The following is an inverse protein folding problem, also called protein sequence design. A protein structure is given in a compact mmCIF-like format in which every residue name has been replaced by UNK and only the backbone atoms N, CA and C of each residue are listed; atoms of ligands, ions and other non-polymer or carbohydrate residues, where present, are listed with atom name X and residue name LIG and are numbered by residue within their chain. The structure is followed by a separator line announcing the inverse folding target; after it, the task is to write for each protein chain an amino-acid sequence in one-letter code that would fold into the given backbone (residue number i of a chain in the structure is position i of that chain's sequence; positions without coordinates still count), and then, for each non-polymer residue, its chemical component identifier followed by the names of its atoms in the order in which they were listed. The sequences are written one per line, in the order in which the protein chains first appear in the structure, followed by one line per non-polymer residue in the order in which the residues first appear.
data_IF_846609668479
#
_entry.id   IF_846609668479
#
_cell.length_a   1.000
_cell.length_b   1.000
_cell.length_c   1.000
_cell.angle_alpha   90.00
_cell.angle_beta   90.00
_cell.angle_gamma   90.00
#
_symmetry.space_group_name_H-M   'P 1'
#
loop_
_entity.id
_entity.type
_entity.pdbx_description
1 polymer ?
#
# COMPACT_ATOMS: atom_id res chain seq x y z
N UNK A 1 -9.47 -36.43 12.91
CA UNK A 1 -9.59 -35.29 12.16
C UNK A 1 -8.02 -34.37 12.36
N UNK A 2 -7.88 -34.60 11.51
CA UNK A 2 -6.45 -33.13 11.16
C UNK A 2 -6.94 -32.12 10.81
N UNK A 3 -7.10 -31.37 11.70
CA UNK A 3 -6.83 -29.93 11.54
C UNK A 3 -5.94 -29.55 10.97
N UNK A 4 -5.90 -28.89 9.65
CA UNK A 4 -4.90 -28.94 8.82
C UNK A 4 -4.80 -27.31 8.87
N UNK A 5 -3.83 -26.32 10.03
CA UNK A 5 -3.50 -25.00 10.45
C UNK A 5 -2.04 -24.96 10.33
N UNK A 6 -2.01 -24.59 8.40
CA UNK A 6 -0.65 -24.28 8.39
C UNK A 6 -0.93 -22.92 8.04
N UNK A 7 -1.25 -22.21 8.82
CA UNK A 7 -1.07 -20.85 8.92
C UNK A 7 0.62 -20.52 9.24
N UNK A 8 1.66 -19.85 8.55
CA UNK A 8 3.28 -19.44 8.70
C UNK A 8 2.51 -18.39 10.10
N UNK A 9 2.98 -19.00 10.92
CA UNK A 9 3.02 -17.91 12.42
C UNK A 9 3.87 -17.22 12.13
N UNK A 10 4.15 -15.90 11.38
CA UNK A 10 5.41 -15.51 11.66
C UNK A 10 5.01 -14.59 12.98
N UNK A 11 6.12 -15.25 13.53
CA UNK A 11 6.53 -14.33 14.90
C UNK A 11 6.75 -13.05 14.65
N UNK A 12 5.67 -12.25 15.35
CA UNK A 12 5.63 -11.04 16.15
C UNK A 12 6.52 -10.56 16.91
N UNK A 13 8.21 -10.18 16.72
CA UNK A 13 8.99 -9.64 17.81
C UNK A 13 8.25 -8.66 18.67
N UNK A 14 8.28 -8.52 19.79
CA UNK A 14 7.93 -7.67 20.93
C UNK A 14 8.39 -6.09 20.31
N UNK A 15 8.10 -4.99 21.10
CA UNK A 15 8.32 -3.70 20.82
C UNK A 15 10.05 -3.20 21.71
N UNK A 16 10.52 -3.54 21.55
CA UNK A 16 12.09 -3.43 22.22
C UNK A 16 13.37 -3.78 21.17
N UNK A 17 14.09 -2.93 20.57
CA UNK A 17 14.95 -3.59 20.45
C UNK A 17 15.32 -3.26 18.75
N UNK A 18 15.97 -2.16 18.08
CA UNK A 18 16.69 -2.00 17.08
C UNK A 18 15.73 -2.59 15.61
N UNK A 19 14.55 -2.41 15.43
CA UNK A 19 14.01 -3.08 14.26
C UNK A 19 14.51 -2.77 12.73
N UNK A 20 15.42 -3.42 12.56
CA UNK A 20 15.82 -2.99 11.21
C UNK A 20 15.35 -3.74 10.40
N UNK A 21 14.79 -3.25 9.40
CA UNK A 21 14.02 -4.30 7.96
C UNK A 21 12.94 -5.53 8.61
N UNK A 22 12.26 -5.12 8.72
CA UNK A 22 11.24 -6.00 8.51
C UNK A 22 10.38 -5.91 7.58
N UNK A 23 10.19 -7.38 6.64
CA UNK A 23 9.54 -7.39 5.70
C UNK A 23 8.08 -8.26 5.43
N UNK A 24 7.41 -8.04 5.24
CA UNK A 24 6.15 -9.48 5.33
C UNK A 24 5.54 -8.90 3.80
N UNK A 25 5.39 -9.92 2.92
CA UNK A 25 4.45 -10.08 1.67
C UNK A 25 3.61 -11.26 1.49
N UNK A 26 2.38 -10.73 0.84
CA UNK A 26 1.26 -12.22 0.55
C UNK A 26 0.79 -11.60 -0.98
N UNK A 27 0.76 -13.12 -1.16
CA UNK A 27 0.16 -13.15 -2.67
C UNK A 27 -1.24 -13.59 -2.98
N UNK A 28 -1.65 -12.93 -3.79
CA UNK A 28 -3.67 -12.70 -3.44
C UNK A 28 -4.36 -12.63 -4.78
N UNK A 29 -4.99 -13.26 -4.69
CA UNK A 29 -6.19 -13.77 -6.34
C UNK A 29 -6.73 -12.57 -6.31
N UNK A 30 -7.01 -12.24 -7.79
CA UNK A 30 -7.73 -10.87 -8.70
C UNK A 30 -8.54 -10.80 -7.98
N UNK A 31 -9.39 -10.37 -6.83
CA UNK A 31 -11.03 -10.56 -6.24
C UNK A 31 -11.36 -9.34 -5.87
N UNK A 32 -12.34 -9.24 -5.45
CA UNK A 32 -13.07 -7.88 -4.74
C UNK A 32 -12.82 -8.55 -3.51
N UNK A 33 -12.64 -9.65 -2.85
CA UNK A 33 -11.94 -9.95 -1.12
C UNK A 33 -11.04 -9.50 -0.97
N UNK A 34 -9.83 -9.44 -2.19
CA UNK A 34 -8.10 -9.28 -1.94
C UNK A 34 -8.29 -7.88 -1.36
N UNK A 35 -9.13 -6.77 -2.20
CA UNK A 35 -9.47 -5.22 -1.69
C UNK A 35 -9.68 -5.30 -0.37
N UNK A 36 -10.22 -6.06 0.21
CA UNK A 36 -10.93 -5.87 1.52
C UNK A 36 -9.87 -6.45 2.63
N UNK A 37 -9.08 -7.15 2.13
CA UNK A 37 -7.72 -8.16 2.91
C UNK A 37 -6.85 -7.23 2.69
N UNK A 38 -6.49 -6.36 1.86
CA UNK A 38 -5.55 -5.23 1.56
C UNK A 38 -6.01 -4.38 2.57
N UNK A 39 -6.65 -3.89 2.68
CA UNK A 39 -7.17 -2.49 3.56
C UNK A 39 -6.89 -3.11 5.29
N UNK A 40 -7.56 -4.28 5.20
CA UNK A 40 -7.41 -4.67 6.96
C UNK A 40 -6.02 -5.32 7.14
N UNK A 41 -5.33 -5.58 6.45
CA UNK A 41 -4.09 -6.12 6.56
C UNK A 41 -3.08 -4.88 6.52
N UNK A 42 -3.23 -3.51 6.22
CA UNK A 42 -2.74 -2.07 5.86
C UNK A 42 -2.96 -1.44 7.43
N UNK A 43 -4.12 -2.02 7.53
CA UNK A 43 -4.78 -1.06 9.26
C UNK A 43 -3.61 -1.79 10.47
N UNK A 44 -3.87 -3.20 10.47
CA UNK A 44 -3.56 -3.97 11.25
C UNK A 44 -1.89 -3.26 11.33
N UNK A 45 -1.24 -3.35 10.54
CA UNK A 45 0.36 -3.36 10.11
C UNK A 45 0.80 -1.29 10.48
N UNK A 46 -0.29 -0.64 9.96
CA UNK A 46 0.35 0.70 10.82
C UNK A 46 -0.51 0.71 11.87
N UNK A 47 -1.16 -0.02 12.59
CA UNK A 47 -1.71 0.09 14.08
C UNK A 47 -0.36 -0.57 14.61
N UNK A 48 0.09 -1.73 14.63
CA UNK A 48 1.28 -2.06 15.21
C UNK A 48 2.29 -1.75 15.12
N UNK A 49 2.69 -0.78 14.03
CA UNK A 49 4.45 0.52 13.63
C UNK A 49 4.00 1.39 14.63
N UNK A 50 2.55 1.78 15.28
CA UNK A 50 2.49 3.10 15.97
C UNK A 50 2.20 4.60 15.29
N UNK A 51 1.02 3.79 14.33
CA UNK A 51 0.68 5.04 13.61
C UNK A 51 -0.51 5.56 14.34
N UNK A 52 -0.53 7.01 14.34
CA UNK A 52 -2.39 7.32 14.88
C UNK A 52 -3.29 7.21 13.81
N UNK A 53 -4.46 6.97 14.43
CA UNK A 53 -5.89 6.52 14.53
C UNK A 53 -6.14 7.72 12.45
N UNK A 54 -6.00 8.74 12.74
CA UNK A 54 -6.07 9.45 11.47
C UNK A 54 -5.02 8.92 10.51
N UNK A 55 -3.57 8.74 10.55
CA UNK A 55 -2.53 7.91 9.65
C UNK A 55 -2.80 6.81 9.54
N UNK A 56 -3.27 5.43 10.00
CA UNK A 56 -3.90 4.48 10.11
C UNK A 56 -4.95 4.07 8.94
N UNK A 57 -6.01 5.23 9.47
CA UNK A 57 -7.27 5.56 8.41
C UNK A 57 -6.29 6.00 6.64
N UNK A 58 -5.42 6.60 6.79
CA UNK A 58 -4.59 7.45 5.45
C UNK A 58 -3.73 6.35 4.94
N UNK A 59 -2.76 5.13 5.46
CA UNK A 59 -2.41 4.67 5.21
C UNK A 59 -3.80 3.54 4.32
N UNK A 60 -4.05 2.76 5.11
CA UNK A 60 -5.21 1.47 5.02
C UNK A 60 -6.20 2.36 3.79
N UNK A 61 -7.04 3.33 3.70
CA UNK A 61 -7.51 3.78 2.30
C UNK A 61 -6.59 4.03 0.91
N UNK A 62 -5.06 4.22 1.31
CA UNK A 62 -4.14 4.60 -0.01
C UNK A 62 -4.17 2.82 -0.13
N UNK A 63 -3.98 2.34 0.43
CA UNK A 63 -3.93 0.76 0.33
C UNK A 63 -5.01 -0.09 -0.63
N UNK A 64 -6.30 0.78 -0.08
CA UNK A 64 -7.35 0.29 -0.82
C UNK A 64 -7.52 0.50 -2.22
N UNK A 65 -6.84 1.81 -2.74
CA UNK A 65 -7.10 2.59 -3.64
C UNK A 65 -5.90 1.59 -4.47
N UNK A 66 -4.88 1.29 -4.21
CA UNK A 66 -3.64 0.53 -4.68
C UNK A 66 -4.35 -0.77 -5.31
N UNK A 67 -4.63 -1.54 -4.65
CA UNK A 67 -5.34 -2.95 -4.65
C UNK A 67 -6.94 -2.48 -5.58
N UNK A 68 -7.56 -1.84 -5.37
CA UNK A 68 -8.44 -1.66 -6.50
C UNK A 68 -7.63 -1.52 -7.92
N UNK A 69 -6.91 -0.89 -8.22
CA UNK A 69 -5.98 -0.44 -9.42
C UNK A 69 -5.67 -1.59 -9.88
N UNK A 70 -5.40 -2.44 -8.95
CA UNK A 70 -4.16 -3.83 -9.28
C UNK A 70 -5.29 -4.89 -9.85
N UNK A 71 -6.30 -4.90 -8.64
CA UNK A 71 -7.61 -6.11 -9.34
C UNK A 71 -8.01 -5.67 -10.59
N UNK A 72 -8.73 -4.62 -10.31
CA UNK A 72 -9.64 -4.09 -11.29
C UNK A 72 -9.31 -3.26 -12.61
N UNK A 73 -8.28 -3.12 -12.58
CA UNK A 73 -7.70 -2.42 -13.88
C UNK A 73 -6.37 -2.82 -14.06
N UNK A 74 -5.59 -3.31 -13.21
CA UNK A 74 -3.99 -4.21 -14.04
C UNK A 74 -4.92 -5.74 -14.02
N UNK A 75 -5.18 -6.60 -13.51
CA UNK A 75 -5.74 -7.96 -13.53
C UNK A 75 -6.88 -7.85 -14.10
N UNK A 76 -7.80 -7.18 -14.13
CA UNK A 76 -9.22 -7.45 -14.43
C UNK A 76 -9.87 -8.55 -14.21
N UNK A 77 -9.37 -8.44 -12.66
CA UNK A 77 -10.32 -10.08 -12.36
C UNK A 77 -9.99 -11.06 -12.96
N UNK A 78 -8.93 -11.45 -13.19
CA UNK A 78 -8.33 -12.43 -14.68
C UNK A 78 -7.94 -13.87 -13.23
N UNK A 79 -8.37 -14.72 -13.23
CA UNK A 79 -7.65 -15.79 -12.24
C UNK A 79 -6.95 -16.31 -12.43
N UNK A 80 -5.81 -16.40 -13.53
CA UNK A 80 -4.86 -16.82 -13.49
C UNK A 80 -3.44 -15.79 -12.86
N UNK A 81 -3.87 -14.63 -12.68
CA UNK A 81 -3.07 -13.32 -12.78
C UNK A 81 -3.43 -13.04 -11.07
N UNK A 82 -2.42 -12.59 -10.09
CA UNK A 82 -2.01 -12.56 -8.85
C UNK A 82 -1.67 -11.14 -8.32
N UNK A 83 -1.81 -10.55 -6.99
CA UNK A 83 -1.78 -9.12 -6.91
C UNK A 83 -0.77 -9.44 -6.01
N UNK A 84 0.39 -9.38 -5.56
CA UNK A 84 1.52 -9.21 -4.37
C UNK A 84 1.26 -7.72 -3.83
N UNK A 85 1.18 -8.12 -2.46
CA UNK A 85 1.02 -7.00 -1.50
C UNK A 85 2.10 -6.76 -0.19
N UNK A 86 2.92 -6.38 0.07
CA UNK A 86 4.30 -6.29 0.74
C UNK A 86 4.87 -5.04 1.94
N UNK A 87 4.42 -5.16 3.02
CA UNK A 87 5.21 -4.39 3.52
C UNK A 87 6.71 -4.64 4.28
N UNK A 88 7.03 -3.35 4.25
CA UNK A 88 8.31 -3.15 4.61
C UNK A 88 8.85 -1.72 5.54
N UNK A 89 9.52 -2.13 6.82
CA UNK A 89 10.02 -0.95 7.43
C UNK A 89 11.36 -0.89 7.08
N UNK A 90 11.38 0.23 6.59
CA UNK A 90 13.16 0.53 6.08
C UNK A 90 13.72 1.81 7.15
N UNK A 91 14.47 1.70 8.32
CA UNK A 91 14.83 2.85 9.17
C UNK A 91 13.11 3.13 9.84
N UNK A 92 13.28 4.47 9.03
CA UNK A 92 12.03 5.52 9.63
C UNK A 92 10.23 5.46 8.84
N UNK A 93 10.82 4.71 7.99
CA UNK A 93 9.93 4.47 6.64
C UNK A 93 9.34 2.95 6.79
N UNK A 94 7.43 3.31 7.01
CA UNK A 94 7.32 2.08 6.17
C UNK A 94 6.86 2.34 4.23
N UNK A 95 7.36 0.84 4.31
CA UNK A 95 6.83 1.15 2.54
C UNK A 95 5.82 -0.32 2.32
N UNK A 96 4.92 0.57 1.57
CA UNK A 96 3.48 -0.21 1.14
C UNK A 96 4.08 -0.72 -0.81
N UNK A 97 3.96 -2.02 -1.10
CA UNK A 97 4.58 -2.49 -2.69
C UNK A 97 3.08 -2.86 -3.32
N UNK A 98 2.59 -2.61 -4.01
CA UNK A 98 1.34 -3.43 -4.83
C UNK A 98 1.87 -3.69 -5.92
N UNK A 99 1.86 -5.10 -6.54
CA UNK A 99 2.25 -4.93 -7.80
C UNK A 99 1.31 -6.27 -8.59
N UNK A 100 0.73 -5.56 -9.38
CA UNK A 100 -0.48 -6.42 -10.38
C UNK A 100 0.78 -7.25 -11.88
N UNK A 101 -0.22 -8.20 -12.38
CA UNK A 101 0.51 -8.76 -13.88
C UNK A 101 -0.58 -8.05 -14.76
N UNK A 102 -0.87 -7.32 -15.08
CA UNK A 102 -1.45 -6.54 -16.11
C UNK A 102 -0.68 -6.41 -17.18
N UNK A 103 -1.25 -5.09 -17.73
CA UNK A 103 -0.43 -4.58 -19.06
C UNK A 103 0.43 -3.47 -18.74
N UNK A 104 0.54 -3.27 -17.86
CA UNK A 104 1.14 -1.82 -17.50
C UNK A 104 0.11 -0.72 -17.58
N UNK A 105 -0.21 0.19 -16.38
CA UNK A 105 -0.48 1.40 -16.34
C UNK A 105 0.31 2.44 -17.42
N UNK A 106 -0.51 3.06 -18.44
CA UNK A 106 -0.10 4.33 -19.05
C UNK A 106 -0.46 5.49 -18.62
N UNK A 107 0.40 6.18 -17.73
CA UNK A 107 0.84 7.30 -16.75
C UNK A 107 0.40 8.69 -17.80
N UNK A 108 0.34 8.55 -18.94
CA UNK A 108 -0.12 10.02 -19.88
C UNK A 108 -1.60 9.84 -19.56
N UNK A 109 -2.20 9.12 -19.37
CA UNK A 109 -3.93 8.44 -19.39
C UNK A 109 -4.42 9.04 -18.04
N UNK A 110 -3.49 9.01 -17.27
CA UNK A 110 -4.17 9.31 -16.39
C UNK A 110 -5.25 10.98 -15.87
N UNK A 111 -6.22 11.14 -15.70
CA UNK A 111 -6.75 12.28 -15.91
C UNK A 111 -6.75 13.26 -14.52
N UNK A 112 -6.57 14.46 -14.31
CA UNK A 112 -6.08 15.66 -13.62
C UNK A 112 -7.38 15.28 -13.00
N UNK A 113 -7.98 14.84 -12.01
CA UNK A 113 -8.89 14.91 -11.00
C UNK A 113 -9.58 15.97 -10.41
N UNK A 114 -9.18 17.43 -10.43
CA UNK A 114 -8.97 18.57 -10.26
C UNK A 114 -9.26 19.80 -11.49
N UNK A 115 -9.28 18.70 -12.28
CA UNK A 115 -9.40 19.66 -13.82
C UNK A 115 -10.98 19.81 -13.87
N UNK A 116 -11.90 20.42 -14.79
CA UNK A 116 -13.04 20.59 -14.30
C UNK A 116 -13.80 20.11 -15.17
N UNK A 117 -13.35 19.52 -16.42
CA UNK A 117 -13.70 18.13 -16.90
C UNK A 117 -14.03 17.01 -16.28
N UNK A 118 -13.32 16.88 -15.25
CA UNK A 118 -13.00 15.54 -14.61
C UNK A 118 -13.76 15.29 -13.05
N UNK A 119 -13.85 16.91 -12.52
CA UNK A 119 -14.99 17.18 -11.34
C UNK A 119 -15.68 16.10 -10.76
N UNK A 120 -16.95 15.66 -11.72
CA UNK A 120 -17.36 14.09 -11.98
C UNK A 120 -17.21 13.10 -11.72
N UNK A 121 -15.88 12.75 -12.47
CA UNK A 121 -15.30 11.62 -12.60
C UNK A 121 -14.84 10.82 -11.49
N UNK A 122 -15.06 9.63 -11.26
CA UNK A 122 -14.59 8.51 -10.10
C UNK A 122 -12.60 8.31 -10.86
N UNK A 123 -12.74 8.22 -12.19
CA UNK A 123 -11.84 7.53 -12.56
C UNK A 123 -10.39 8.62 -12.02
N UNK A 124 -8.95 8.14 -12.06
CA UNK A 124 -7.84 9.03 -11.49
C UNK A 124 -7.79 9.41 -10.14
N UNK A 125 -9.31 9.44 -9.38
CA UNK A 125 -8.84 10.07 -7.90
C UNK A 125 -8.49 9.23 -6.99
N UNK A 126 -8.35 7.92 -7.03
CA UNK A 126 -8.08 6.86 -6.36
C UNK A 126 -6.08 7.19 -6.37
N UNK A 127 -5.28 7.47 -7.10
CA UNK A 127 -3.68 8.42 -7.39
C UNK A 127 -4.02 9.72 -6.77
N UNK A 128 -4.71 10.24 -6.91
CA UNK A 128 -4.93 11.56 -5.95
C UNK A 128 -4.72 11.60 -4.65
N UNK A 129 -5.81 10.88 -4.46
CA UNK A 129 -6.21 10.19 -2.46
C UNK A 129 -4.73 9.82 -2.17
N UNK A 130 -4.38 8.69 -2.89
CA UNK A 130 -2.96 7.95 -2.42
C UNK A 130 -1.54 9.07 -2.28
N UNK A 131 -1.50 9.88 -3.22
CA UNK A 131 -0.94 10.97 -3.18
C UNK A 131 -0.80 12.30 -1.96
N UNK A 132 -2.23 12.28 -1.66
CA UNK A 132 -2.74 12.88 -0.39
C UNK A 132 -2.58 12.51 0.64
N UNK A 133 -2.52 11.55 0.86
CA UNK A 133 -2.18 10.45 2.12
C UNK A 133 -0.65 10.19 2.67
N UNK A 134 0.00 9.70 1.77
CA UNK A 134 1.37 9.66 1.84
C UNK A 134 2.68 10.11 0.81
N UNK A 135 3.57 9.79 1.75
CA UNK A 135 4.74 10.73 1.66
C UNK A 135 5.31 10.78 0.57
N UNK A 136 5.15 9.62 0.05
CA UNK A 136 5.35 9.49 -1.27
C UNK A 136 4.62 8.77 -2.13
N UNK A 137 4.56 8.54 -3.19
CA UNK A 137 3.62 7.51 -4.80
C UNK A 137 4.23 7.91 -5.85
N UNK A 138 5.07 5.99 -5.54
CA UNK A 138 5.81 5.94 -7.19
C UNK A 138 5.15 4.80 -7.81
N UNK A 139 4.65 4.90 -9.00
CA UNK A 139 4.10 4.20 -10.32
C UNK A 139 5.28 3.85 -10.89
N UNK A 140 4.93 2.37 -11.10
CA UNK A 140 6.35 1.93 -12.18
C UNK A 140 5.73 0.80 -13.18
N UNK A 141 5.13 1.52 -14.49
CA UNK A 141 4.79 0.23 -15.02
C UNK A 141 5.99 -0.92 -15.77
N UNK A 142 5.77 -1.50 -16.23
CA UNK A 142 6.07 -2.64 -17.41
C UNK A 142 5.20 -2.91 -18.12
N UNK A 143 5.61 -3.64 -19.27
CA UNK A 143 4.70 -4.83 -20.25
C UNK A 143 4.06 -6.26 -19.33
N UNK A 144 4.42 -6.03 -18.13
CA UNK A 144 4.49 -7.52 -17.33
C UNK A 144 3.75 -7.33 -16.16
N UNK A 145 3.24 -5.83 -15.96
CA UNK A 145 2.23 -4.83 -14.78
C UNK A 145 3.06 -4.21 -14.06
N UNK A 146 2.18 -3.61 -13.29
CA UNK A 146 2.22 -2.28 -12.56
C UNK A 146 3.12 -2.26 -11.53
N UNK A 147 3.73 -1.45 -10.80
CA UNK A 147 4.30 -1.70 -9.73
C UNK A 147 3.90 -0.22 -8.90
N UNK A 148 3.31 -0.52 -7.91
CA UNK A 148 2.83 1.01 -6.81
C UNK A 148 3.36 1.00 -5.41
N UNK A 149 4.17 2.05 -5.54
CA UNK A 149 5.36 2.07 -4.25
C UNK A 149 4.48 3.31 -3.21
N UNK A 150 4.08 3.22 -2.04
CA UNK A 150 3.82 3.81 -0.96
C UNK A 150 4.73 3.84 -0.03
N UNK A 151 4.59 5.37 0.42
CA UNK A 151 6.11 5.41 1.50
C UNK A 151 5.45 6.38 2.23
N UNK A 152 5.15 6.11 3.74
CA UNK A 152 4.81 7.01 4.73
C UNK A 152 5.91 6.83 5.83
N UNK A 153 6.36 7.94 6.30
CA UNK A 153 7.47 8.61 7.70
C UNK A 153 6.32 8.27 9.46
N UNK A 154 7.31 6.86 9.67
CA UNK A 154 6.94 6.61 10.63
C UNK A 154 7.19 7.84 11.69
N UNK A 155 6.01 7.92 12.88
CA UNK A 155 6.31 8.53 13.05
C UNK A 155 7.24 8.59 14.58
N UNK A 156 7.58 9.56 15.56
CA UNK A 156 8.86 9.32 16.47
C UNK A 156 9.64 8.86 16.24
N UNK A 157 10.28 8.55 14.83
CA UNK A 157 11.95 8.30 14.53
C UNK A 157 12.23 9.48 14.13
N UNK A 158 13.22 9.61 15.06
CA UNK A 158 13.65 10.79 15.44
C UNK A 158 15.06 11.43 14.02
N UNK A 159 13.96 11.80 13.33
CA UNK A 159 14.86 12.36 12.30
C UNK A 159 15.24 13.73 13.05
N UNK A 160 16.57 13.89 13.07
CA UNK A 160 17.86 14.75 14.01
C UNK A 160 16.46 16.02 13.94
N UNK A 161 16.38 16.27 15.25
CA UNK A 161 15.95 17.76 15.44
C UNK A 161 16.91 19.00 14.73
N UNK A 162 15.75 19.43 13.87
CA UNK A 162 16.01 20.96 13.70
C UNK A 162 15.56 21.59 14.90
N UNK A 163 16.78 21.76 16.15
CA UNK A 163 16.23 22.83 16.91
C UNK A 163 16.34 24.36 16.18
N UNK A 164 14.79 24.75 16.30
CA UNK A 164 14.78 25.71 15.55
C UNK A 164 15.21 27.11 16.83
N UNK A 165 16.47 26.81 16.05
CA UNK A 165 17.58 28.27 16.97
C UNK A 165 16.62 29.64 16.36
N UNK A 166 16.58 30.27 17.32
CA UNK A 166 16.07 31.51 17.85
C UNK A 166 16.69 32.84 16.36
#
# INVERSE_FOLDING_TARGET
MRNGWSGLIIAVPLPSMAMTEQRVSYTLDSSLETIDNAEEKATRIATEIGFGEDEVMQISMAVREGAVNAVLHGNAYAPDKKVTLAFERTGDNLVITIRDQGPGMDLSKIPNPLAPENLLKTSGRGIFLMRSFMDVVEIRPSTTGTELKLIKHVPGSSAGGKEASQ
#
